data_IF_989887117399
#
_entry.id   IF_989887117399
#
_cell.length_a   1.000
_cell.length_b   1.000
_cell.length_c   1.000
_cell.angle_alpha   90.00
_cell.angle_beta   90.00
_cell.angle_gamma   90.00
#
_symmetry.space_group_name_H-M   'P 1'
#
loop_
_entity.id
_entity.type
_entity.pdbx_description
1 polymer ?
#
# COMPACT_ATOMS: atom_id res chain seq x y z
N UNK A 1 5.06 -40.26 22.81
CA UNK A 1 5.28 -39.78 21.48
C UNK A 1 4.52 -38.28 21.03
N UNK A 2 3.73 -37.81 21.43
CA UNK A 2 2.82 -36.73 21.29
C UNK A 2 4.21 -35.43 21.86
N UNK A 3 4.64 -35.89 23.37
CA UNK A 3 5.84 -34.91 23.84
C UNK A 3 6.60 -34.89 23.03
N UNK A 4 7.56 -35.61 21.89
CA UNK A 4 8.57 -35.85 21.63
C UNK A 4 8.11 -35.19 19.85
N UNK A 5 7.25 -35.44 19.38
CA UNK A 5 6.83 -34.21 18.44
C UNK A 5 6.21 -32.37 18.69
N UNK A 6 5.97 -32.31 19.80
CA UNK A 6 5.80 -30.75 20.59
C UNK A 6 7.36 -30.63 20.99
N UNK A 7 8.40 -31.36 21.42
CA UNK A 7 9.92 -30.72 21.87
C UNK A 7 10.10 -30.55 20.34
N UNK A 8 10.12 -31.73 19.37
CA UNK A 8 11.17 -31.27 18.20
C UNK A 8 10.58 -29.98 17.36
N UNK A 9 9.00 -29.84 17.44
CA UNK A 9 8.41 -28.10 17.14
C UNK A 9 9.16 -27.45 17.64
N UNK A 10 9.25 -27.28 18.99
CA UNK A 10 9.50 -26.27 19.87
C UNK A 10 11.21 -26.26 19.11
N UNK A 11 11.80 -27.30 19.64
CA UNK A 11 13.47 -26.72 18.79
C UNK A 11 13.47 -26.49 17.76
N UNK A 12 12.68 -26.51 16.59
CA UNK A 12 12.22 -25.98 15.42
C UNK A 12 12.04 -24.73 15.21
N UNK A 13 11.21 -24.39 16.02
CA UNK A 13 10.25 -22.79 15.79
C UNK A 13 12.00 -22.26 16.70
N UNK A 14 12.72 -22.40 18.00
CA UNK A 14 13.77 -21.72 18.30
C UNK A 14 14.63 -21.80 17.26
N UNK A 15 15.08 -22.77 16.67
CA UNK A 15 16.49 -22.66 15.65
C UNK A 15 16.03 -21.84 14.63
N UNK A 16 14.96 -21.95 14.19
CA UNK A 16 14.30 -20.79 12.74
C UNK A 16 14.65 -19.65 13.29
N UNK A 17 14.01 -19.22 14.50
CA UNK A 17 13.84 -18.01 14.98
C UNK A 17 15.49 -17.40 15.27
N UNK A 18 16.32 -18.78 15.86
CA UNK A 18 18.01 -17.97 15.56
C UNK A 18 18.28 -18.50 14.65
N UNK A 19 18.34 -18.59 13.17
CA UNK A 19 18.74 -18.56 11.58
C UNK A 19 18.59 -17.53 11.56
N UNK A 20 16.57 -16.89 11.39
CA UNK A 20 16.51 -15.77 11.59
C UNK A 20 17.43 -14.47 11.90
N UNK A 21 17.81 -14.31 13.29
CA UNK A 21 18.86 -13.80 14.30
C UNK A 21 19.97 -13.89 14.17
N UNK A 22 20.77 -14.86 13.12
CA UNK A 22 21.45 -14.60 12.40
C UNK A 22 21.92 -14.05 10.93
N UNK A 23 21.15 -14.50 10.54
CA UNK A 23 20.65 -14.19 8.96
C UNK A 23 20.48 -12.24 9.00
N UNK A 24 19.61 -12.13 10.03
CA UNK A 24 19.22 -10.51 10.37
C UNK A 24 20.01 -10.20 11.48
N UNK A 25 21.29 -9.95 11.34
CA UNK A 25 21.78 -9.72 12.58
C UNK A 25 21.39 -8.26 12.90
N UNK A 26 21.06 -8.23 14.34
CA UNK A 26 20.88 -6.44 14.76
C UNK A 26 22.07 -5.55 14.35
N UNK A 27 21.82 -4.55 13.32
CA UNK A 27 23.28 -3.70 13.51
C UNK A 27 23.79 -3.63 15.18
N UNK A 28 25.17 -3.56 15.19
CA UNK A 28 25.78 -2.56 16.66
C UNK A 28 24.76 -1.48 16.70
N UNK A 29 24.26 -1.52 18.30
CA UNK A 29 24.07 0.20 18.42
C UNK A 29 25.05 0.88 18.01
N UNK A 30 24.75 1.98 17.35
CA UNK A 30 25.51 2.99 17.17
C UNK A 30 26.24 3.88 18.31
N UNK A 31 27.39 3.56 19.09
CA UNK A 31 27.20 4.26 20.63
C UNK A 31 26.91 5.41 20.63
N UNK A 32 26.34 6.35 21.48
CA UNK A 32 26.11 7.69 21.35
C UNK A 32 25.43 7.79 20.97
N UNK A 33 23.82 7.02 20.36
CA UNK A 33 22.94 7.32 19.50
C UNK A 33 21.95 6.57 20.56
N UNK A 34 20.45 7.62 20.62
CA UNK A 34 19.35 6.94 21.01
C UNK A 34 18.87 5.60 20.39
N UNK A 35 18.42 4.80 21.30
CA UNK A 35 17.40 3.37 20.47
C UNK A 35 16.31 3.58 19.32
N UNK A 36 16.22 4.94 19.75
CA UNK A 36 15.05 5.36 18.88
C UNK A 36 14.57 6.73 18.56
N UNK A 37 14.11 7.42 17.59
CA UNK A 37 13.76 8.74 17.72
C UNK A 37 12.55 9.02 17.92
N UNK A 38 11.63 9.59 18.77
CA UNK A 38 10.04 9.38 18.51
C UNK A 38 10.04 10.83 18.53
N UNK A 39 8.85 11.21 17.59
CA UNK A 39 8.37 12.90 17.59
C UNK A 39 7.13 12.95 18.19
N UNK A 40 7.25 13.85 19.26
CA UNK A 40 5.92 14.87 19.23
C UNK A 40 5.33 15.73 18.69
N UNK A 41 4.57 15.18 17.96
CA UNK A 41 3.88 16.21 16.73
C UNK A 41 3.66 17.77 17.23
N UNK A 42 3.92 18.64 16.44
CA UNK A 42 3.80 20.22 16.87
C UNK A 42 3.94 20.75 15.48
N UNK A 43 3.46 22.16 15.94
CA UNK A 43 3.52 23.08 14.54
C UNK A 43 4.39 23.08 13.61
N UNK A 44 5.43 23.05 14.65
CA UNK A 44 6.96 22.86 13.69
C UNK A 44 6.79 21.97 12.48
N UNK A 45 6.44 21.01 12.94
CA UNK A 45 6.28 19.74 11.89
C UNK A 45 4.82 19.79 11.01
N UNK A 46 4.51 20.51 10.83
CA UNK A 46 3.02 20.44 9.96
C UNK A 46 3.52 21.82 9.11
N UNK A 47 3.65 20.54 8.09
CA UNK A 47 4.10 21.50 6.37
C UNK A 47 2.73 21.76 5.48
N UNK A 48 1.66 21.33 5.90
CA UNK A 48 0.29 21.16 5.67
C UNK A 48 -0.39 20.94 6.34
N UNK A 49 -1.96 21.81 6.42
CA UNK A 49 -2.89 21.07 7.33
C UNK A 49 -3.14 21.80 8.51
N UNK A 50 -3.34 21.37 9.81
CA UNK A 50 -3.57 22.52 10.96
C UNK A 50 -3.75 21.37 11.79
N UNK A 51 -2.53 21.92 13.26
CA UNK A 51 -2.82 21.21 14.33
C UNK A 51 -3.98 22.04 15.39
N UNK A 52 -4.42 21.14 16.03
CA UNK A 52 -5.61 21.78 17.29
C UNK A 52 -4.93 20.81 18.36
N UNK A 53 -5.55 21.87 19.45
CA UNK A 53 -5.10 21.30 20.46
C UNK A 53 -7.01 20.02 21.14
N UNK A 54 -6.37 19.33 21.26
CA UNK A 54 -7.70 18.01 21.79
C UNK A 54 -8.08 17.94 22.87
N UNK A 55 -9.29 17.74 23.72
CA UNK A 55 -9.68 17.70 24.98
C UNK A 55 -9.06 16.28 25.93
N UNK A 56 -8.38 15.36 24.64
CA UNK A 56 -8.08 13.99 25.31
C UNK A 56 -6.73 14.16 25.63
N UNK A 57 -6.00 15.62 25.58
CA UNK A 57 -4.48 15.33 25.76
C UNK A 57 -3.79 15.01 24.44
N UNK A 58 -4.22 14.39 23.37
CA UNK A 58 -3.60 13.75 22.15
C UNK A 58 -3.96 15.12 20.71
N UNK A 59 -2.65 15.83 19.99
CA UNK A 59 -3.08 15.97 19.13
C UNK A 59 -4.11 15.99 18.05
N UNK A 60 -5.13 17.50 17.52
CA UNK A 60 -6.14 16.65 16.22
C UNK A 60 -5.87 17.50 15.72
N UNK A 61 -5.00 16.66 14.51
CA UNK A 61 -4.38 16.89 12.90
C UNK A 61 -5.57 16.78 12.18
N UNK A 62 -5.83 18.11 11.66
CA UNK A 62 -6.89 18.87 10.58
C UNK A 62 -6.18 18.47 9.48
N UNK A 63 -6.30 17.53 8.12
CA UNK A 63 -6.42 18.29 6.38
C UNK A 63 -6.81 19.35 6.76
N UNK A 64 -6.12 20.18 5.75
CA UNK A 64 -6.31 21.62 4.91
C UNK A 64 -7.84 21.46 4.03
N UNK A 65 -8.55 22.35 3.40
CA UNK A 65 -9.30 22.24 1.86
C UNK A 65 -9.28 21.68 0.96
N UNK A 66 -7.45 21.17 0.75
CA UNK A 66 -7.74 20.57 -0.40
C UNK A 66 -7.26 19.04 0.13
N UNK A 67 -7.56 18.84 1.61
CA UNK A 67 -7.58 17.71 2.17
C UNK A 67 -6.25 16.82 2.09
N UNK A 68 -5.29 17.54 2.11
CA UNK A 68 -3.59 17.62 2.86
C UNK A 68 -3.58 17.74 3.70
N UNK A 69 -2.96 16.96 5.06
CA UNK A 69 -2.33 17.36 5.86
C UNK A 69 -0.97 16.16 5.87
N UNK A 70 0.44 16.93 5.66
CA UNK A 70 1.98 17.42 5.46
C UNK A 70 2.43 17.33 6.94
N UNK A 71 3.24 16.08 7.35
CA UNK A 71 3.95 16.06 8.13
C UNK A 71 5.71 15.75 8.30
N UNK A 72 6.44 17.14 8.14
CA UNK A 72 7.98 16.76 7.73
C UNK A 72 8.52 16.74 9.29
N UNK A 73 9.56 15.86 9.45
CA UNK A 73 10.56 15.17 10.21
C UNK A 73 11.58 15.30 9.79
N UNK A 74 12.68 16.48 10.39
CA UNK A 74 14.31 16.91 9.83
C UNK A 74 14.58 15.75 10.96
N UNK A 75 15.76 14.61 9.90
CA UNK A 75 16.76 13.94 10.30
C UNK A 75 18.53 14.45 10.65
N UNK A 76 18.48 14.26 11.39
CA UNK A 76 20.62 14.67 11.79
C UNK A 76 20.91 13.57 10.42
N UNK A 77 22.14 14.31 10.06
CA UNK A 77 23.43 13.78 9.22
C UNK A 77 23.51 12.17 10.05
N UNK A 78 23.43 11.25 8.72
CA UNK A 78 23.44 9.67 9.09
C UNK A 78 22.56 8.92 9.94
N UNK A 79 21.46 9.84 10.58
CA UNK A 79 20.57 9.11 11.36
C UNK A 79 19.39 8.51 10.23
N UNK A 80 18.96 8.35 8.67
CA UNK A 80 18.51 7.55 8.02
C UNK A 80 19.43 5.86 8.05
N UNK A 81 20.87 5.91 7.84
CA UNK A 81 21.73 4.79 7.45
C UNK A 81 21.04 4.35 9.39
N UNK A 82 21.27 4.53 10.51
CA UNK A 82 20.81 4.19 12.05
C UNK A 82 19.43 3.32 12.11
N UNK A 83 18.84 4.49 11.82
CA UNK A 83 17.42 3.77 11.95
C UNK A 83 16.90 3.95 10.74
N UNK A 84 16.36 2.17 10.60
CA UNK A 84 15.85 1.31 9.65
C UNK A 84 14.59 1.21 9.89
N UNK A 85 13.34 1.54 10.80
CA UNK A 85 12.43 0.95 10.94
C UNK A 85 11.48 2.29 11.21
N UNK A 86 11.01 2.67 10.67
CA UNK A 86 9.28 3.57 10.81
C UNK A 86 8.50 2.39 11.63
N UNK A 87 7.97 2.83 13.05
CA UNK A 87 6.84 2.89 14.11
C UNK A 87 6.02 4.25 13.60
N UNK A 88 4.89 3.62 13.03
CA UNK A 88 3.52 4.60 12.96
C UNK A 88 2.05 4.18 13.56
N UNK A 89 1.66 4.66 14.40
CA UNK A 89 0.56 4.11 15.57
C UNK A 89 -0.56 5.77 14.78
N UNK A 90 -1.86 4.84 15.17
CA UNK A 90 -2.79 5.87 14.57
C UNK A 90 -4.34 5.30 15.30
N UNK A 91 -5.26 6.27 15.78
CA UNK A 91 -6.25 5.69 16.28
C UNK A 91 -7.41 6.58 15.75
N UNK A 92 -7.49 7.03 15.13
CA UNK A 92 -8.43 7.72 14.48
C UNK A 92 -7.94 7.91 13.07
N UNK A 93 -8.86 7.50 11.84
CA UNK A 93 -8.54 8.39 10.63
C UNK A 93 -9.95 7.96 9.56
N UNK A 94 -9.54 8.30 8.88
CA UNK A 94 -10.51 8.31 7.49
C UNK A 94 -10.60 7.06 6.79
N UNK A 95 -12.05 6.50 6.38
CA UNK A 95 -10.90 5.20 5.44
C UNK A 95 -11.03 4.74 4.12
N UNK A 96 -11.00 6.39 3.51
CA UNK A 96 -10.95 6.26 2.07
C UNK A 96 -8.99 6.83 2.23
N UNK A 97 -8.55 7.23 3.18
CA UNK A 97 -7.36 7.62 3.53
C UNK A 97 -6.31 7.47 2.93
N UNK A 98 -5.94 7.87 2.26
CA UNK A 98 -4.19 7.50 1.62
C UNK A 98 -2.70 8.33 1.94
N UNK A 99 -1.88 7.55 2.62
CA UNK A 99 -0.58 7.99 3.09
C UNK A 99 0.00 7.55 2.26
N UNK A 100 1.23 8.78 1.98
CA UNK A 100 2.58 8.58 1.10
C UNK A 100 3.56 9.05 2.30
N UNK A 101 4.52 7.98 2.12
CA UNK A 101 5.71 8.48 3.21
C UNK A 101 6.93 8.49 1.96
N UNK A 102 7.13 10.10 2.08
CA UNK A 102 8.22 10.35 1.49
C UNK A 102 9.52 11.19 1.86
N UNK A 103 10.67 10.58 1.33
CA UNK A 103 12.03 11.38 2.01
C UNK A 103 12.61 11.80 0.89
N UNK A 104 13.58 13.00 1.53
CA UNK A 104 14.55 13.86 0.29
C UNK A 104 15.76 13.34 0.86
N UNK A 105 16.62 13.48 0.06
CA UNK A 105 18.02 13.79 -0.49
C UNK A 105 19.04 14.66 -0.33
N UNK A 106 20.05 14.92 0.76
CA UNK A 106 20.56 16.53 0.61
C UNK A 106 21.89 15.84 -0.25
N UNK A 107 21.92 15.36 -1.27
CA UNK A 107 22.96 14.93 -2.24
C UNK A 107 22.24 15.17 -3.65
N UNK A 108 21.43 14.78 -4.03
CA UNK A 108 20.90 14.71 -5.24
C UNK A 108 19.64 15.64 -5.99
N UNK A 109 18.97 15.72 -4.38
CA UNK A 109 17.48 16.77 -4.49
C UNK A 109 16.61 15.99 -5.50
N UNK A 110 17.01 14.39 -5.06
CA UNK A 110 15.87 13.87 -5.25
C UNK A 110 14.90 13.27 -3.91
N UNK A 111 13.48 13.58 -4.60
CA UNK A 111 12.12 13.35 -3.64
C UNK A 111 11.73 11.41 -4.19
N UNK A 112 12.05 10.95 -2.81
CA UNK A 112 11.51 9.82 -3.27
C UNK A 112 10.37 9.28 -2.32
N UNK A 113 9.01 8.76 -3.18
CA UNK A 113 7.84 8.37 -2.63
C UNK A 113 7.18 7.24 -2.37
N UNK A 114 6.69 6.59 -0.93
CA UNK A 114 6.02 5.51 -1.37
C UNK A 114 4.55 5.56 -0.86
N UNK A 115 3.21 4.78 -1.86
CA UNK A 115 2.43 5.01 -0.95
C UNK A 115 2.44 3.83 0.10
N UNK A 116 2.17 4.11 1.11
CA UNK A 116 1.22 3.16 2.41
C UNK A 116 -0.20 2.57 2.29
N UNK A 117 -0.02 1.56 0.99
CA UNK A 117 -1.08 0.83 1.10
C UNK A 117 -1.88 0.31 2.18
N UNK A 118 -1.67 -0.07 3.46
CA UNK A 118 -2.25 -0.13 4.16
C UNK A 118 -2.19 0.95 5.49
N UNK A 119 -2.88 1.15 6.33
CA UNK A 119 -3.26 2.24 7.30
C UNK A 119 -2.79 1.63 8.52
N UNK A 120 -2.24 1.44 10.05
CA UNK A 120 -2.61 1.28 10.89
C UNK A 120 -3.94 1.43 11.16
N UNK A 121 -4.64 0.88 11.84
CA UNK A 121 -5.81 0.64 12.60
C UNK A 121 -5.11 1.26 14.43
N UNK A 122 -4.06 0.22 13.86
CA UNK A 122 -3.31 1.05 15.47
C UNK A 122 -1.84 0.85 15.71
N UNK A 123 -1.44 -0.20 14.96
CA UNK A 123 0.55 0.00 14.80
C UNK A 123 0.86 -0.50 13.00
N UNK A 124 1.51 -0.44 12.92
CA UNK A 124 2.31 -0.82 11.52
C UNK A 124 3.91 -0.39 11.99
N UNK A 125 4.61 -1.32 11.53
CA UNK A 125 6.00 -1.16 11.61
C UNK A 125 7.01 -1.51 9.70
N UNK A 126 7.24 -0.38 9.73
CA UNK A 126 7.99 -0.34 8.16
C UNK A 126 9.76 -0.91 8.24
N UNK A 127 10.31 -1.37 7.31
CA UNK A 127 11.72 -1.42 7.23
C UNK A 127 11.82 -0.52 6.02
N UNK A 128 12.72 0.57 6.32
CA UNK A 128 12.71 1.71 5.39
C UNK A 128 14.37 1.09 4.23
N UNK A 129 15.29 0.35 5.23
CA UNK A 129 16.43 0.10 5.00
C UNK A 129 16.30 -0.86 3.69
N UNK A 130 15.24 -1.67 3.11
CA UNK A 130 14.89 -1.88 1.55
C UNK A 130 14.83 -0.95 0.58
N UNK A 131 14.16 0.27 0.66
CA UNK A 131 13.56 0.96 -0.04
C UNK A 131 14.97 1.92 -0.73
N UNK A 132 14.90 2.18 -2.03
CA UNK A 132 15.91 2.83 -2.83
C UNK A 132 16.11 4.11 -2.58
N UNK A 133 17.45 4.48 -2.19
CA UNK A 133 17.77 5.64 -1.93
C UNK A 133 17.53 6.50 -0.09
N UNK A 134 16.97 4.81 0.79
CA UNK A 134 16.92 5.10 2.34
C UNK A 134 18.23 4.61 2.55
N UNK A 135 19.49 5.83 2.91
CA UNK A 135 20.76 5.76 3.03
C UNK A 135 21.31 6.90 4.02
N UNK A 136 22.16 6.77 4.26
CA UNK A 136 23.10 8.08 5.30
C UNK A 136 22.67 9.30 4.44
N UNK A 137 22.56 10.07 3.01
CA UNK A 137 22.18 10.98 2.78
C UNK A 137 20.68 11.71 2.62
N UNK A 138 19.64 10.70 3.73
CA UNK A 138 18.55 11.27 3.77
C UNK A 138 18.29 12.03 4.91
N UNK A 139 17.83 13.63 4.81
CA UNK A 139 17.56 14.76 5.30
C UNK A 139 16.27 15.12 6.38
N UNK A 140 15.05 14.36 5.80
CA UNK A 140 13.95 14.83 6.12
C UNK A 140 12.97 13.02 5.46
N UNK A 141 12.58 13.04 6.43
CA UNK A 141 11.22 11.99 6.37
C UNK A 141 10.21 13.46 6.43
N UNK A 142 9.02 12.44 5.90
CA UNK A 142 7.41 13.20 5.35
C UNK A 142 6.51 11.99 5.37
N UNK A 143 5.18 12.36 6.18
CA UNK A 143 3.72 11.39 6.41
C UNK A 143 2.91 12.65 5.31
N UNK A 144 2.40 12.34 4.35
CA UNK A 144 1.57 12.74 3.35
C UNK A 144 0.47 12.32 3.32
N UNK A 145 -0.34 12.94 4.11
CA UNK A 145 -2.09 12.37 4.36
C UNK A 145 -3.36 12.70 3.54
N UNK A 146 -4.25 12.14 2.62
CA UNK A 146 -4.56 13.09 1.91
C UNK A 146 -6.16 12.16 1.72
N UNK A 147 -6.95 13.05 2.30
CA UNK A 147 -8.32 12.73 3.41
C UNK A 147 -9.59 14.01 2.48
N UNK A 148 -10.37 13.70 2.81
CA UNK A 148 -11.48 14.95 3.12
C UNK A 148 -11.25 16.11 3.49
N UNK A 149 -10.98 17.54 2.70
CA UNK A 149 -11.00 18.55 3.38
C UNK A 149 -11.49 18.77 4.71
N UNK A 150 -10.38 19.20 5.67
CA UNK A 150 -11.04 18.96 7.28
C UNK A 150 -11.17 17.52 8.35
N UNK A 151 -10.52 16.35 7.66
CA UNK A 151 -10.62 15.46 7.80
C UNK A 151 -9.87 14.99 9.18
N UNK A 152 -10.25 14.61 10.40
CA UNK A 152 -9.17 14.36 11.51
C UNK A 152 -8.70 13.23 11.40
N UNK A 153 -7.20 12.97 11.56
CA UNK A 153 -6.22 11.80 11.71
C UNK A 153 -5.31 12.35 13.05
N UNK A 154 -6.03 10.90 13.60
CA UNK A 154 -5.64 11.15 15.22
C UNK A 154 -4.02 9.80 14.97
N UNK A 155 -3.09 10.90 14.71
CA UNK A 155 -1.21 10.21 14.71
C UNK A 155 -0.92 9.89 16.31
N UNK A 156 -1.37 8.86 16.68
CA UNK A 156 -0.42 8.75 18.35
C UNK A 156 0.83 8.15 18.58
N UNK A 157 1.85 8.07 17.55
CA UNK A 157 3.15 7.81 17.50
C UNK A 157 4.11 7.62 15.84
N UNK A 158 5.09 8.52 16.16
CA UNK A 158 5.88 8.59 14.63
C UNK A 158 7.31 7.70 15.55
N UNK A 159 7.60 6.90 15.39
CA UNK A 159 9.30 6.56 15.64
C UNK A 159 9.85 6.13 14.64
N UNK A 160 11.49 6.35 15.01
CA UNK A 160 12.30 5.69 13.96
C UNK A 160 12.94 5.10 14.74
N UNK A 161 13.30 3.76 14.53
CA UNK A 161 14.12 2.61 15.71
C UNK A 161 15.40 2.01 14.78
N UNK A 162 16.35 1.70 15.62
CA UNK A 162 17.47 1.61 15.06
C UNK A 162 17.13 -0.21 14.68
N UNK A 163 18.09 -0.74 14.16
CA UNK A 163 17.64 -2.40 14.36
C UNK A 163 18.13 -2.94 15.23
N UNK A 164 16.81 -3.56 16.27
CA UNK A 164 17.29 -4.70 16.87
C UNK A 164 16.23 -5.89 16.55
N UNK A 165 16.54 -7.18 17.64
CA UNK A 165 15.58 -8.44 17.17
C UNK A 165 14.40 -8.19 17.53
N UNK A 166 14.17 -7.60 18.85
CA UNK A 166 12.73 -7.03 19.09
C UNK A 166 11.97 -6.65 18.03
N UNK A 167 12.39 -5.47 17.27
CA UNK A 167 11.85 -4.33 16.48
C UNK A 167 12.00 -5.41 15.10
N UNK A 168 12.99 -5.84 14.60
CA UNK A 168 12.56 -7.00 13.40
C UNK A 168 11.58 -7.69 14.05
N UNK A 169 11.62 -8.63 14.70
CA UNK A 169 10.25 -9.82 15.10
C UNK A 169 9.18 -9.13 14.95
N UNK A 170 8.78 -7.71 15.87
CA UNK A 170 7.58 -7.20 15.79
C UNK A 170 7.39 -6.44 14.22
N UNK A 171 8.25 -5.83 13.55
CA UNK A 171 7.61 -5.77 12.16
C UNK A 171 7.10 -7.05 11.14
N UNK A 172 8.31 -8.71 11.00
CA UNK A 172 7.57 -9.16 10.97
C UNK A 172 6.50 -9.78 11.49
N UNK A 173 6.23 -10.02 12.33
CA UNK A 173 4.90 -10.34 12.84
C UNK A 173 3.73 -9.03 12.60
N UNK A 174 4.19 -7.96 12.82
CA UNK A 174 2.80 -6.85 12.25
C UNK A 174 2.80 -6.92 10.54
N UNK A 175 3.85 -7.01 9.97
CA UNK A 175 3.25 -7.55 8.62
C UNK A 175 2.35 -8.92 8.16
N UNK A 176 3.22 -10.02 8.63
CA UNK A 176 2.26 -11.14 8.63
C UNK A 176 0.90 -11.36 9.51
N UNK A 177 0.45 -10.02 10.14
CA UNK A 177 -1.27 -10.14 10.53
C UNK A 177 -1.63 -8.74 9.73
N UNK A 178 -1.19 -8.04 9.59
CA UNK A 178 -1.90 -6.90 8.81
C UNK A 178 -2.35 -7.12 7.70
N UNK A 179 -3.36 -6.41 7.75
CA UNK A 179 -4.58 -6.60 6.21
C UNK A 179 -3.75 -5.70 4.97
N UNK A 180 -3.78 -6.48 4.21
CA UNK A 180 -3.28 -6.05 3.10
C UNK A 180 -4.41 -5.98 1.63
N UNK A 181 -4.37 -5.02 1.26
CA UNK A 181 -5.25 -4.37 -0.05
C UNK A 181 -5.06 -5.33 -0.78
N UNK A 182 -6.43 -5.02 -1.40
CA UNK A 182 -6.71 -6.15 -2.91
C UNK A 182 -5.77 -5.38 -3.63
N UNK A 183 -5.18 -5.61 -4.48
CA UNK A 183 -4.12 -5.91 -5.46
C UNK A 183 -4.54 -5.95 -7.04
N UNK A 184 -4.39 -5.63 -7.91
CA UNK A 184 -4.76 -6.15 -9.36
C UNK A 184 -4.06 -7.57 -9.95
N UNK A 185 -3.09 -7.62 -9.49
CA UNK A 185 -2.26 -8.96 -8.98
C UNK A 185 -2.43 -10.30 -8.08
N UNK A 186 -3.68 -9.54 -6.94
CA UNK A 186 -3.98 -10.16 -5.51
C UNK A 186 -4.87 -11.61 -6.05
N UNK A 187 -4.90 -11.69 -7.52
CA UNK A 187 -5.82 -12.79 -8.00
C UNK A 187 -5.27 -13.76 -8.63
N UNK A 188 -3.87 -13.58 -8.88
CA UNK A 188 -2.60 -14.18 -9.65
C UNK A 188 -1.67 -14.74 -8.20
N UNK A 189 -1.26 -13.57 -7.28
CA UNK A 189 -0.20 -13.59 -6.63
C UNK A 189 -0.44 -13.54 -5.46
N UNK A 190 -0.65 -14.30 -4.01
CA UNK A 190 -0.36 -13.39 -3.17
C UNK A 190 0.71 -13.99 -2.10
N UNK A 191 1.48 -12.85 -1.68
CA UNK A 191 2.69 -13.13 -1.20
C UNK A 191 2.63 -13.18 0.41
N UNK A 192 1.00 -13.19 0.85
CA UNK A 192 1.01 -13.15 2.41
C UNK A 192 2.13 -12.49 3.24
N UNK A 193 2.26 -11.00 2.41
CA UNK A 193 3.14 -9.56 3.18
C UNK A 193 3.11 -8.33 2.56
N UNK A 194 2.87 -7.86 3.03
CA UNK A 194 2.24 -6.31 2.38
C UNK A 194 2.90 -5.44 1.46
N UNK A 195 4.35 -5.59 1.67
CA UNK A 195 5.01 -5.53 0.43
C UNK A 195 6.64 -5.94 0.64
N UNK A 196 7.45 -5.58 1.39
CA UNK A 196 8.92 -5.69 1.68
C UNK A 196 9.03 -6.52 3.29
N UNK A 197 9.49 -7.57 3.31
CA UNK A 197 9.38 -8.68 4.46
C UNK A 197 10.96 -8.92 4.53
N UNK A 198 11.34 -8.87 5.29
CA UNK A 198 12.92 -9.97 5.13
C UNK A 198 12.47 -11.30 5.42
N UNK A 199 11.30 -11.89 5.60
CA UNK A 199 11.13 -13.41 5.56
C UNK A 199 9.52 -13.65 5.45
N UNK A 200 9.42 -14.57 4.54
CA UNK A 200 7.48 -15.01 3.57
C UNK A 200 7.61 -15.69 4.78
N UNK A 201 5.99 -15.95 5.07
CA UNK A 201 5.38 -17.12 6.21
C UNK A 201 5.41 -18.18 5.83
N UNK A 202 5.65 -18.31 4.43
CA UNK A 202 5.65 -19.93 3.83
C UNK A 202 6.98 -20.68 3.81
N UNK A 203 8.26 -19.67 3.33
CA UNK A 203 9.89 -20.56 3.78
C UNK A 203 9.75 -20.09 5.00
N UNK A 204 9.24 -19.77 5.98
CA UNK A 204 9.54 -19.21 7.80
C UNK A 204 8.89 -20.61 8.35
N UNK A 205 7.83 -21.29 7.63
CA UNK A 205 7.09 -22.82 7.84
C UNK A 205 7.98 -23.61 7.46
N UNK A 206 8.70 -23.53 6.49
CA UNK A 206 9.31 -24.53 5.31
C UNK A 206 10.68 -24.70 6.50
N UNK A 207 11.43 -23.85 7.01
CA UNK A 207 12.11 -23.68 7.87
C UNK A 207 12.00 -24.47 9.15
N UNK A 208 10.72 -23.78 9.75
CA UNK A 208 10.77 -24.49 11.28
C UNK A 208 10.00 -26.01 10.92
N UNK A 209 9.81 -26.38 9.99
CA UNK A 209 9.34 -27.96 9.42
C UNK A 209 10.65 -28.71 9.21
N UNK A 210 11.79 -28.15 8.49
CA UNK A 210 12.88 -28.59 7.96
C UNK A 210 13.75 -28.77 9.33
N UNK A 211 13.81 -27.90 10.76
CA UNK A 211 14.76 -27.96 12.01
C UNK A 211 13.44 -28.69 12.98
N UNK A 212 12.10 -28.73 12.45
CA UNK A 212 11.75 -29.91 13.32
C UNK A 212 11.83 -31.26 13.29
N UNK A 213 11.72 -31.70 11.91
CA UNK A 213 12.45 -33.14 10.95
C UNK A 213 13.79 -33.22 11.93
N UNK A 214 14.61 -32.56 11.55
CA UNK A 214 15.83 -32.81 12.24
C UNK A 214 16.09 -32.64 13.77
N UNK A 215 15.14 -31.82 14.37
CA UNK A 215 15.15 -31.93 15.78
C UNK A 215 14.49 -33.63 16.56
N UNK A 216 13.48 -33.66 15.68
CA UNK A 216 13.33 -35.18 15.78
C UNK A 216 13.51 -36.72 15.11
N UNK A 217 14.34 -36.24 14.40
CA UNK A 217 15.55 -37.35 13.62
C UNK A 217 16.37 -37.48 14.94
N UNK A 218 17.03 -36.36 15.47
CA UNK A 218 18.20 -36.18 16.58
C UNK A 218 17.55 -37.21 18.10
N UNK A 219 16.60 -36.13 18.26
CA UNK A 219 15.44 -37.01 19.58
C UNK A 219 15.20 -38.34 19.58
N UNK A 220 15.23 -38.89 18.39
CA UNK A 220 14.86 -40.25 18.53
C UNK A 220 16.41 -41.31 18.30
N UNK A 221 17.58 -40.79 17.80
CA UNK A 221 18.60 -41.58 17.60
C UNK A 221 19.23 -41.25 19.11
N UNK A 222 19.21 -40.42 19.73
CA UNK A 222 19.67 -40.30 21.20
C UNK A 222 18.74 -41.34 22.06
N UNK A 223 17.56 -41.77 21.56
CA UNK A 223 16.73 -42.90 22.06
C UNK A 223 17.18 -44.12 22.24
N UNK A 224 18.57 -44.26 21.52
CA UNK A 224 18.98 -45.25 20.65
C UNK A 224 18.43 -46.44 20.58
N UNK A 225 17.31 -46.40 19.68
CA UNK A 225 16.24 -47.48 18.97
C UNK A 225 15.26 -48.20 20.12
N UNK A 226 15.53 -47.43 20.93
CA UNK A 226 13.95 -47.92 22.50
C UNK A 226 12.97 -48.04 21.70
N UNK A 227 12.72 -47.09 20.99
CA UNK A 227 11.04 -47.03 19.84
C UNK A 227 11.18 -47.05 18.41
N UNK A 228 10.34 -47.40 18.10
CA UNK A 228 10.29 -47.35 16.58
C UNK A 228 9.84 -46.00 15.76
N UNK A 229 10.06 -44.86 15.08
CA UNK A 229 9.70 -44.29 14.15
C UNK A 229 8.38 -44.05 14.22
N UNK A 230 7.03 -43.48 14.84
CA UNK A 230 6.14 -43.67 14.58
C UNK A 230 6.09 -42.13 13.50
N UNK A 231 5.38 -42.95 12.46
CA UNK A 231 4.70 -42.20 11.14
C UNK A 231 3.90 -40.69 11.56
N UNK A 232 3.09 -41.39 12.62
CA UNK A 232 1.83 -40.37 12.98
C UNK A 232 2.23 -38.75 13.77
N UNK A 233 3.51 -39.44 14.68
CA UNK A 233 4.60 -37.87 14.94
C UNK A 233 5.23 -36.84 13.99
N UNK A 234 5.34 -38.14 13.18
CA UNK A 234 6.10 -36.76 11.93
C UNK A 234 5.12 -36.36 10.76
N UNK A 235 3.30 -36.87 11.09
CA UNK A 235 2.20 -36.20 10.23
C UNK A 235 1.84 -35.38 11.42
N UNK A 236 2.17 -35.37 12.46
CA UNK A 236 1.46 -34.16 13.38
C UNK A 236 2.33 -33.06 13.42
N UNK A 237 3.73 -33.07 13.13
CA UNK A 237 4.60 -32.30 13.28
C UNK A 237 4.36 -31.25 11.65
N UNK A 238 4.32 -32.07 10.32
CA UNK A 238 4.16 -31.48 9.25
C UNK A 238 2.86 -31.24 9.35
N UNK A 239 1.49 -31.47 9.90
CA UNK A 239 -0.28 -31.00 10.03
C UNK A 239 0.36 -29.55 11.07
N UNK A 240 1.13 -29.54 12.00
CA UNK A 240 1.03 -28.43 12.75
C UNK A 240 1.95 -27.01 11.74
N UNK A 241 2.38 -27.48 11.39
CA UNK A 241 3.69 -26.67 10.03
C UNK A 241 2.44 -26.36 9.51
N UNK A 242 1.54 -27.00 8.70
CA UNK A 242 0.76 -26.62 7.57
C UNK A 242 -0.52 -25.94 8.36
N UNK A 243 -0.85 -25.87 9.52
CA UNK A 243 -1.81 -25.52 10.05
C UNK A 243 -1.47 -24.35 10.42
N UNK A 244 0.11 -23.54 11.02
CA UNK A 244 0.31 -22.73 11.03
C UNK A 244 0.63 -21.17 10.13
N UNK A 245 0.48 -21.79 9.17
CA UNK A 245 0.38 -21.03 7.86
C UNK A 245 -0.91 -21.04 7.33
N UNK A 246 -1.91 -22.14 7.20
CA UNK A 246 -3.01 -21.63 6.80
C UNK A 246 -3.77 -20.52 8.33
N UNK A 247 -3.34 -20.99 9.35
CA UNK A 247 -3.95 -19.65 9.92
C UNK A 247 -3.62 -18.14 10.21
N UNK A 248 -2.54 -17.92 9.80
CA UNK A 248 -2.15 -16.91 9.23
C UNK A 248 -2.82 -16.13 8.20
N UNK A 249 -3.05 -17.22 7.24
CA UNK A 249 -3.81 -16.91 5.97
C UNK A 249 -5.58 -16.68 5.94
N UNK A 250 -5.97 -17.13 7.06
CA UNK A 250 -7.44 -16.87 7.12
C UNK A 250 -7.18 -16.11 8.20
N UNK A 251 -6.52 -15.57 9.24
CA UNK A 251 -6.20 -14.25 9.78
C UNK A 251 -6.24 -13.04 8.78
N UNK A 252 -5.66 -13.14 8.54
CA UNK A 252 -5.60 -12.01 6.78
C UNK A 252 -6.64 -11.73 6.12
N UNK A 253 -7.41 -12.99 5.84
CA UNK A 253 -8.59 -13.08 4.84
C UNK A 253 -10.03 -12.54 5.62
N UNK A 254 -9.88 -13.37 6.96
CA UNK A 254 -10.84 -12.50 8.29
C UNK A 254 -10.94 -10.76 8.02
N UNK A 255 -9.33 -10.52 8.36
CA UNK A 255 -8.99 -8.93 8.24
C UNK A 255 -9.74 -8.16 7.07
N UNK A 256 -9.10 -8.25 5.77
CA UNK A 256 -9.71 -8.49 4.86
C UNK A 256 -11.37 -8.17 4.42
N UNK A 257 -11.98 -9.34 5.03
CA UNK A 257 -13.05 -9.38 4.78
C UNK A 257 -14.03 -8.42 6.24
N UNK A 258 -13.54 -8.17 7.08
CA UNK A 258 -14.07 -6.70 8.19
C UNK A 258 -13.64 -6.04 7.47
N UNK A 259 -13.04 -5.84 6.80
CA UNK A 259 -12.89 -4.35 5.76
C UNK A 259 -13.83 -4.25 4.90
N UNK A 260 -13.57 -5.25 4.00
CA UNK A 260 -14.58 -5.17 2.62
C UNK A 260 -16.14 -5.01 2.89
N UNK A 261 -16.33 -6.17 4.27
CA UNK A 261 -17.44 -5.61 4.49
C UNK A 261 -18.04 -4.16 5.39
N UNK A 262 -17.04 -3.72 5.81
CA UNK A 262 -17.20 -2.28 6.77
C UNK A 262 -17.60 -1.93 5.07
N UNK A 263 -16.44 -1.32 3.86
CA UNK A 263 -16.69 -0.67 3.08
C UNK A 263 -17.56 -0.60 2.10
N UNK A 264 -18.26 -2.08 1.96
CA UNK A 264 -19.39 -2.06 1.05
C UNK A 264 -20.71 -2.95 1.17
N UNK A 265 -21.04 -3.11 3.15
CA UNK A 265 -22.69 -3.88 2.89
C UNK A 265 -23.15 -2.78 3.37
N UNK A 266 -24.40 -3.63 2.77
CA UNK A 266 -25.47 -2.15 3.08
C UNK A 266 -25.52 -0.86 2.06
N UNK A 267 -24.74 -1.26 1.21
CA UNK A 267 -24.71 -0.12 -0.18
C UNK A 267 -24.86 -0.23 -1.37
N UNK A 268 -25.85 0.34 -2.07
CA UNK A 268 -26.41 -0.25 -3.92
C UNK A 268 -25.20 -0.55 -4.60
N UNK A 269 -25.68 -1.20 -5.58
CA UNK A 269 -24.30 -1.22 -6.86
C UNK A 269 -23.35 0.25 -6.93
N UNK A 270 -24.31 1.18 -7.10
CA UNK A 270 -23.62 2.59 -7.45
C UNK A 270 -23.16 3.35 -5.98
N UNK A 271 -23.64 2.99 -4.82
CA UNK A 271 -22.87 2.99 -4.08
C UNK A 271 -21.59 2.44 -3.51
N UNK A 272 -21.44 1.28 -3.97
CA UNK A 272 -20.38 0.89 -4.40
C UNK A 272 -19.12 1.05 -4.86
N UNK A 273 -19.71 1.31 -6.12
CA UNK A 273 -18.75 1.86 -7.53
C UNK A 273 -18.27 3.66 -6.78
N UNK A 274 -19.09 3.86 -6.53
CA UNK A 274 -18.87 5.22 -5.81
C UNK A 274 -17.81 5.55 -4.10
N UNK A 275 -17.77 3.95 -3.93
CA UNK A 275 -16.66 4.13 -2.46
C UNK A 275 -15.81 3.29 -2.85
N UNK A 276 -15.67 2.65 -4.09
CA UNK A 276 -14.54 1.81 -4.31
C UNK A 276 -12.98 2.34 -5.05
N UNK A 277 -12.48 1.60 -5.28
CA UNK A 277 -11.24 2.17 -5.20
C UNK A 277 -10.59 3.32 -6.83
N UNK A 278 -11.75 2.92 -7.52
CA UNK A 278 -11.91 3.99 -8.79
C UNK A 278 -12.86 5.08 -8.24
N UNK A 279 -13.91 5.28 -7.32
CA UNK A 279 -14.73 6.18 -6.33
C UNK A 279 -14.59 7.60 -7.87
N UNK A 280 -13.19 8.19 -7.41
CA UNK A 280 -13.42 9.41 -8.19
C UNK A 280 -13.43 9.36 -9.91
N UNK A 281 -13.31 8.41 -10.52
CA UNK A 281 -13.29 8.04 -12.17
C UNK A 281 -15.06 7.81 -12.09
N UNK A 282 -15.22 6.77 -11.28
CA UNK A 282 -16.61 6.62 -11.61
C UNK A 282 -17.60 7.73 -11.32
N UNK A 283 -17.35 8.37 -10.42
CA UNK A 283 -18.21 9.91 -10.23
C UNK A 283 -18.06 10.89 -11.28
N UNK A 284 -17.11 10.90 -11.95
CA UNK A 284 -16.64 11.54 -13.05
C UNK A 284 -17.04 10.97 -14.38
N UNK A 285 -17.43 9.88 -14.27
CA UNK A 285 -17.91 8.89 -15.41
C UNK A 285 -19.40 9.29 -15.40
N UNK A 286 -20.13 9.25 -14.38
CA UNK A 286 -21.40 9.32 -14.30
C UNK A 286 -22.09 10.71 -14.68
N UNK A 287 -21.02 11.61 -13.62
CA UNK A 287 -21.26 13.17 -14.21
C UNK A 287 -21.71 13.36 -15.67
N UNK A 288 -20.14 12.60 -16.62
CA UNK A 288 -19.75 13.07 -17.60
C UNK A 288 -20.95 12.65 -18.81
N UNK A 289 -21.51 11.42 -18.31
CA UNK A 289 -22.68 10.64 -19.60
C UNK A 289 -23.89 11.30 -19.64
N UNK A 290 -23.91 12.58 -18.57
CA UNK A 290 -25.15 13.34 -18.56
C UNK A 290 -24.79 13.86 -19.51
N UNK A 291 -23.97 14.72 -19.85
CA UNK A 291 -23.39 15.93 -20.60
C UNK A 291 -23.14 15.20 -22.10
N UNK A 292 -23.33 13.89 -22.60
CA UNK A 292 -23.06 13.80 -24.06
C UNK A 292 -24.36 12.94 -24.58
N UNK A 293 -24.65 13.82 -25.87
CA UNK A 293 -25.90 13.41 -26.80
C UNK A 293 -25.40 13.37 -28.06
N UNK A 294 -26.08 12.35 -28.73
CA UNK A 294 -26.79 11.71 -28.61
C UNK A 294 -26.54 10.30 -27.91
N UNK A 295 -27.28 9.51 -27.55
CA UNK A 295 -27.26 8.62 -26.97
C UNK A 295 -26.25 7.16 -27.57
N UNK A 296 -26.11 7.59 -28.63
CA UNK A 296 -25.36 6.46 -29.00
C UNK A 296 -24.09 7.32 -29.97
N UNK A 297 -23.46 8.69 -29.14
CA UNK A 297 -22.27 9.02 -29.31
C UNK A 297 -21.09 8.21 -29.19
N UNK A 298 -20.10 8.45 -30.67
CA UNK A 298 -18.58 7.84 -29.96
C UNK A 298 -18.11 8.56 -28.58
N UNK A 299 -17.35 7.80 -28.06
CA UNK A 299 -16.54 8.17 -26.98
C UNK A 299 -15.70 7.80 -27.02
N UNK A 300 -13.96 8.63 -27.26
CA UNK A 300 -13.13 7.71 -27.01
C UNK A 300 -12.23 8.24 -25.82
N UNK A 301 -11.80 7.20 -25.37
CA UNK A 301 -11.04 7.31 -23.52
C UNK A 301 -9.33 7.42 -24.04
N UNK A 302 -8.86 8.42 -23.57
CA UNK A 302 -7.60 8.64 -23.98
C UNK A 302 -6.77 8.74 -22.27
N UNK A 303 -6.04 7.63 -22.26
CA UNK A 303 -4.89 7.31 -21.09
C UNK A 303 -3.93 6.47 -21.07
N UNK A 304 -2.73 7.34 -20.70
CA UNK A 304 -1.06 6.06 -21.19
C UNK A 304 -1.58 5.15 -19.84
N UNK A 305 -2.36 4.85 -18.90
CA UNK A 305 -2.65 3.99 -18.17
C UNK A 305 -3.39 2.83 -18.50
N UNK A 306 -2.93 1.35 -19.06
CA UNK A 306 -3.94 0.64 -19.36
C UNK A 306 -5.34 0.39 -18.66
N UNK A 307 -4.77 -0.09 -17.19
CA UNK A 307 -5.76 0.33 -15.80
C UNK A 307 -7.17 1.56 -16.21
N UNK A 308 -6.29 2.41 -16.09
CA UNK A 308 -7.41 3.78 -15.86
C UNK A 308 -8.09 4.06 -17.48
N UNK A 309 -7.41 3.67 -18.31
CA UNK A 309 -8.03 4.01 -19.88
C UNK A 309 -9.37 2.16 -19.93
N UNK A 310 -8.91 1.32 -19.33
CA UNK A 310 -9.96 -0.16 -19.78
C UNK A 310 -11.25 0.62 -18.61
N UNK A 311 -11.01 1.30 -17.07
CA UNK A 311 -11.78 1.24 -16.39
C UNK A 311 -13.22 2.22 -16.74
N UNK A 312 -11.96 3.32 -17.37
CA UNK A 312 -12.91 4.01 -17.96
C UNK A 312 -13.62 3.87 -19.06
N UNK A 313 -13.07 3.13 -19.67
CA UNK A 313 -13.92 3.05 -21.03
C UNK A 313 -15.19 2.03 -20.66
N UNK A 314 -15.24 1.12 -19.60
CA UNK A 314 -15.94 0.55 -19.38
C UNK A 314 -16.74 1.40 -18.04
N UNK A 315 -17.24 2.35 -17.49
CA UNK A 315 -18.27 2.91 -16.90
C UNK A 315 -18.66 4.24 -17.73
N UNK A 316 -18.34 4.81 -19.30
CA UNK A 316 -18.83 5.05 -20.52
C UNK A 316 -19.83 3.79 -20.99
N UNK A 317 -19.96 3.24 -20.95
CA UNK A 317 -21.10 1.69 -21.40
C UNK A 317 -22.58 2.69 -20.91
N UNK A 318 -23.74 2.74 -21.80
CA UNK A 318 -23.31 2.16 -22.76
C UNK A 318 -22.99 2.66 -24.39
N UNK A 319 -22.52 3.59 -24.25
CA UNK A 319 -21.84 4.56 -25.64
C UNK A 319 -21.39 3.55 -26.20
N UNK A 320 -21.28 3.95 -27.59
CA UNK A 320 -20.18 3.69 -28.16
C UNK A 320 -18.66 4.02 -28.00
N UNK A 321 -18.00 3.36 -27.05
CA UNK A 321 -16.68 3.45 -26.29
C UNK A 321 -15.69 2.90 -27.27
N UNK A 322 -14.54 3.76 -27.40
CA UNK A 322 -13.19 3.30 -28.35
C UNK A 322 -12.18 3.47 -27.07
N UNK A 323 -11.44 2.64 -26.78
CA UNK A 323 -10.00 2.16 -26.04
C UNK A 323 -9.09 1.18 -26.38
N UNK A 324 -8.32 1.25 -26.72
CA UNK A 324 -7.44 0.65 -27.87
C UNK A 324 -6.13 0.01 -26.31
N UNK A 325 -6.05 -1.29 -25.73
CA UNK A 325 -5.18 -1.46 -24.76
C UNK A 325 -3.57 -1.56 -25.75
N UNK A 326 -2.87 -0.82 -24.51
CA UNK A 326 -1.59 -0.87 -25.40
C UNK A 326 -1.19 -0.32 -26.94
N UNK A 327 -2.25 0.21 -27.18
CA UNK A 327 -2.15 1.00 -28.68
C UNK A 327 -1.86 2.81 -28.42
N UNK A 328 -2.91 3.50 -29.39
CA UNK A 328 -2.90 4.77 -28.97
C UNK A 328 -3.61 5.00 -28.38
N UNK A 329 -3.70 5.86 -27.68
CA UNK A 329 -4.14 6.70 -26.66
C UNK A 329 -6.07 7.35 -27.79
N UNK A 330 -5.42 7.29 -28.76
CA UNK A 330 -6.47 8.09 -30.08
C UNK A 330 -6.13 7.77 -30.90
N UNK A 331 -7.05 7.41 -32.01
CA UNK A 331 -6.96 7.02 -33.30
C UNK A 331 -6.53 8.91 -34.17
N UNK A 332 -5.49 8.42 -34.94
CA UNK A 332 -5.60 9.66 -35.93
C UNK A 332 -6.48 10.61 -36.14
N UNK A 333 -6.44 12.12 -35.79
CA UNK A 333 -6.74 13.52 -35.81
C UNK A 333 -8.47 13.20 -36.59
N UNK A 334 -7.52 12.42 -38.00
CA UNK A 334 -8.86 12.30 -39.69
C UNK A 334 -9.89 11.35 -38.90
N UNK A 335 -9.36 10.68 -38.10
CA UNK A 335 -10.85 9.60 -37.90
C UNK A 335 -11.61 10.23 -36.86
N UNK A 336 -11.40 11.86 -35.91
CA UNK A 336 -12.63 11.91 -35.18
C UNK A 336 -13.30 12.90 -35.79
N UNK A 337 -14.48 13.41 -35.81
CA UNK A 337 -15.42 14.03 -36.55
C UNK A 337 -15.82 15.27 -35.28
N UNK A 338 -16.59 16.23 -35.81
CA UNK A 338 -17.45 17.13 -35.56
C UNK A 338 -18.45 16.54 -34.44
N UNK A 339 -18.60 16.53 -33.17
CA UNK A 339 -19.26 15.76 -32.27
C UNK A 339 -19.00 14.38 -31.57
N UNK A 340 -18.17 14.05 -32.25
CA UNK A 340 -17.32 13.21 -31.12
C UNK A 340 -16.88 13.48 -29.90
N UNK A 341 -16.93 12.76 -28.79
CA UNK A 341 -16.47 13.17 -27.55
C UNK A 341 -15.00 12.69 -27.02
N UNK A 342 -14.40 13.48 -26.67
CA UNK A 342 -12.95 12.76 -26.04
C UNK A 342 -12.93 12.89 -24.36
N UNK A 343 -12.47 11.60 -23.82
CA UNK A 343 -12.47 11.50 -22.36
C UNK A 343 -10.85 11.43 -22.22
N UNK A 344 -10.35 12.64 -21.21
CA UNK A 344 -8.80 12.72 -21.12
C UNK A 344 -8.51 11.90 -19.88
N UNK A 345 -8.03 10.88 -19.30
CA UNK A 345 -7.56 10.43 -17.94
C UNK A 345 -6.30 10.61 -18.13
N UNK A 346 -5.75 10.96 -16.76
CA UNK A 346 -4.35 11.43 -16.71
C UNK A 346 -3.86 10.08 -16.24
N UNK A 347 -2.79 9.76 -16.45
CA UNK A 347 -1.86 10.02 -17.17
C UNK A 347 -1.70 9.55 -18.84
N UNK A 348 -1.84 11.14 -19.67
CA UNK A 348 -2.47 11.14 -20.98
C UNK A 348 -1.15 11.89 -22.04
N UNK A 349 -0.80 11.34 -23.04
CA UNK A 349 0.22 12.40 -23.86
C UNK A 349 -0.82 13.35 -24.40
N UNK A 350 -1.92 13.35 -24.27
CA UNK A 350 -2.84 14.34 -24.49
C UNK A 350 -2.43 15.86 -24.06
N UNK A 351 -2.64 16.63 -24.55
CA UNK A 351 -2.98 18.13 -23.58
C UNK A 351 -3.81 19.09 -24.46
N UNK A 352 -4.89 19.69 -23.36
CA UNK A 352 -5.36 20.59 -23.51
C UNK A 352 -5.23 22.10 -23.02
N UNK A 353 -5.16 22.62 -24.52
CA UNK A 353 -4.57 24.15 -24.72
C UNK A 353 -5.84 25.25 -24.54
N UNK A 354 -5.95 25.27 -23.75
CA UNK A 354 -7.11 26.00 -23.19
C UNK A 354 -7.42 27.48 -24.66
N UNK A 355 -6.29 28.40 -24.26
CA UNK A 355 -6.56 29.64 -24.96
C UNK A 355 -6.63 29.49 -26.32
N UNK A 356 -7.08 28.31 -26.76
CA UNK A 356 -7.01 27.78 -28.59
C UNK A 356 -8.61 27.09 -28.73
N UNK A 357 -8.36 26.85 -27.67
CA UNK A 357 -9.94 25.38 -27.96
C UNK A 357 -9.61 24.10 -28.15
N UNK A 358 -8.52 23.51 -28.41
CA UNK A 358 -7.59 22.47 -28.68
C UNK A 358 -7.02 21.48 -28.20
N UNK A 359 -7.28 20.19 -28.36
CA UNK A 359 -6.67 19.09 -28.03
C UNK A 359 -5.25 19.26 -28.72
N UNK A 360 -4.14 19.17 -28.47
CA UNK A 360 -3.06 18.72 -29.21
C UNK A 360 -2.70 17.35 -28.46
N UNK A 361 -2.90 16.24 -29.76
CA UNK A 361 -2.81 15.11 -29.37
C UNK A 361 -1.10 14.17 -29.61
N UNK A 362 -0.29 15.19 -29.70
CA UNK A 362 0.86 14.65 -30.40
C UNK A 362 1.37 14.55 -31.76
N UNK A 363 0.50 14.87 -32.41
CA UNK A 363 0.36 14.19 -34.28
C UNK A 363 -0.73 14.97 -34.58
N UNK A 364 -1.04 16.26 -33.87
CA UNK A 364 -1.92 16.94 -34.58
C UNK A 364 -2.87 17.82 -33.68
N UNK A 365 -3.61 18.65 -34.38
CA UNK A 365 -4.34 19.68 -33.09
C UNK A 365 -6.03 19.86 -33.47
N UNK A 366 -6.49 19.60 -32.70
CA UNK A 366 -8.00 19.26 -32.80
C UNK A 366 -8.74 20.36 -31.91
N UNK A 367 -9.54 20.85 -32.70
CA UNK A 367 -10.54 21.68 -32.39
C UNK A 367 -11.68 20.92 -31.33
N UNK A 368 -12.16 21.67 -30.24
CA UNK A 368 -12.87 20.93 -29.20
C UNK A 368 -13.49 22.05 -27.89
N UNK A 369 -14.91 21.79 -27.65
CA UNK A 369 -15.41 22.18 -26.34
C UNK A 369 -15.07 21.58 -25.30
N UNK A 370 -14.61 22.42 -24.17
CA UNK A 370 -14.20 21.18 -22.72
C UNK A 370 -15.76 21.02 -22.39
N UNK A 371 -16.54 20.06 -22.19
CA UNK A 371 -17.91 20.23 -21.08
C UNK A 371 -17.80 19.66 -19.82
N UNK A 372 -16.50 19.00 -19.28
CA UNK A 372 -16.30 18.82 -17.99
C UNK A 372 -15.04 18.65 -17.47
N UNK A 373 -14.30 19.60 -16.23
CA UNK A 373 -13.08 19.13 -15.94
C UNK A 373 -13.42 18.83 -14.33
N UNK A 374 -12.46 17.88 -14.12
CA UNK A 374 -11.87 17.64 -12.33
C UNK A 374 -10.53 17.35 -12.79
N UNK A 375 -9.73 17.14 -11.61
CA UNK A 375 -8.48 16.56 -10.99
C UNK A 375 -7.94 15.68 -11.74
N UNK A 376 -7.21 15.87 -13.01
CA UNK A 376 -6.35 14.79 -13.84
C UNK A 376 -7.52 14.31 -15.31
N UNK A 377 -9.03 14.93 -15.10
CA UNK A 377 -10.13 14.00 -16.19
C UNK A 377 -10.93 15.19 -16.73
N UNK A 378 -10.93 15.08 -18.46
CA UNK A 378 -11.64 15.94 -19.09
C UNK A 378 -12.26 15.59 -20.12
N UNK A 379 -13.72 15.58 -19.93
CA UNK A 379 -14.45 15.58 -21.25
C UNK A 379 -14.41 16.71 -22.17
N UNK A 380 -14.42 16.37 -23.41
CA UNK A 380 -14.58 17.47 -24.45
C UNK A 380 -15.37 17.20 -25.65
N UNK A 381 -15.86 17.87 -26.27
CA UNK A 381 -16.57 17.62 -27.46
C UNK A 381 -15.81 18.30 -28.88
N UNK A 382 -15.66 17.27 -29.92
CA UNK A 382 -14.74 17.66 -31.19
C UNK A 382 -15.60 19.11 -32.03
N UNK A 383 -15.14 19.55 -32.39
CA UNK A 383 -16.04 20.86 -33.32
C UNK A 383 -15.39 20.37 -34.67
#
# INVERSE_FOLDING_TARGET
MLRTALLSLLLGLASSLGTIALLFPPAQPVSGKQASLSWQINDSHVVAGTLTSGDDSLPRLLANDQGILWLRFPLDDNAASVYRYLHLSMKRHPLDMKTTLVWKRTDTEEVHSELLETLPRESLWIHLGENPGWDASVDSLSLVFQAAGGAEIGVTDISLHQPSRRIQLAALVNDWTSAAPWRNTSINSYSGVTRFSPMYPAPFAALVLLFSLLAFAVLHALRQGRTTPDWRSLGLVCLLCWIGVDALWQLKLGRQLAETHRQFAGKSSEDKLAAGPDAELYRFASDARTLIEPRDARVFVSSSNDYRGLRSAYYFYPFNVHWELRGQELPPPRALKSGDYVVIVQPSAMRVLEKRGVIDTGRGVIGADILKRNEGKTLLRVR
#
